data_IF_081053408522
#
_entry.id   IF_081053408522
#
_cell.length_a   1.000
_cell.length_b   1.000
_cell.length_c   1.000
_cell.angle_alpha   90.00
_cell.angle_beta   90.00
_cell.angle_gamma   90.00
#
_symmetry.space_group_name_H-M   'P 1'
#
loop_
_entity.id
_entity.type
_entity.pdbx_description
1 polymer ?
#
# COMPACT_ATOMS: atom_id res chain seq x y z
N UNK A 1 -10.58 62.79 14.94
CA UNK A 1 -9.94 61.62 15.00
C UNK A 1 -9.49 61.06 16.66
N UNK A 2 -10.79 60.14 17.25
CA UNK A 2 -10.44 59.85 18.43
C UNK A 2 -9.06 58.77 18.57
N UNK A 3 -8.09 59.29 18.86
CA UNK A 3 -7.04 58.05 19.36
C UNK A 3 -7.45 56.85 20.37
N UNK A 4 -7.37 56.26 20.04
CA UNK A 4 -7.82 54.85 20.74
C UNK A 4 -6.31 54.80 21.43
N UNK A 5 -6.58 54.94 22.80
CA UNK A 5 -5.28 54.67 23.62
C UNK A 5 -5.09 53.13 23.74
N UNK A 6 -3.96 52.84 22.83
CA UNK A 6 -3.34 51.18 22.91
C UNK A 6 -3.36 51.34 24.76
N UNK A 7 -4.08 49.86 25.02
CA UNK A 7 -3.79 49.71 26.75
C UNK A 7 -2.68 49.23 26.53
N UNK A 8 -1.72 49.16 28.14
CA UNK A 8 -0.75 48.71 28.47
C UNK A 8 -1.04 47.52 28.77
N UNK A 9 0.11 46.25 28.28
CA UNK A 9 -0.31 45.18 28.74
C UNK A 9 1.13 44.41 29.33
N UNK A 10 1.14 43.58 30.77
CA UNK A 10 1.91 43.24 31.54
C UNK A 10 2.94 42.20 30.45
N UNK A 11 4.47 42.07 30.51
CA UNK A 11 4.67 41.60 29.84
C UNK A 11 4.86 39.62 30.71
N UNK A 12 4.45 38.79 29.53
CA UNK A 12 4.15 37.57 30.69
C UNK A 12 5.43 36.68 30.83
N UNK A 13 6.00 36.59 32.08
CA UNK A 13 7.14 35.70 32.37
C UNK A 13 6.59 34.47 32.72
N UNK A 14 6.73 33.09 32.43
CA UNK A 14 7.29 32.19 32.52
C UNK A 14 8.44 31.12 33.24
N UNK A 15 8.21 30.53 34.10
CA UNK A 15 9.08 29.55 34.91
C UNK A 15 10.00 28.51 33.61
N UNK A 16 11.36 28.01 33.97
CA UNK A 16 11.92 26.96 32.81
C UNK A 16 10.58 25.62 32.97
N UNK A 17 10.54 25.19 32.26
CA UNK A 17 9.51 24.21 31.64
C UNK A 17 7.82 24.35 31.99
N UNK A 18 7.51 25.78 32.29
CA UNK A 18 6.18 25.92 32.49
C UNK A 18 5.35 26.18 31.33
N UNK A 19 5.44 26.36 30.49
CA UNK A 19 4.58 26.51 29.01
C UNK A 19 5.50 26.13 27.71
N UNK A 20 4.60 26.16 26.82
CA UNK A 20 4.71 25.69 25.79
C UNK A 20 4.04 26.38 24.86
N UNK A 21 3.80 27.74 23.62
CA UNK A 21 2.81 27.74 22.50
C UNK A 21 3.56 27.16 21.36
N UNK A 22 2.05 26.88 20.68
CA UNK A 22 1.56 25.93 19.68
C UNK A 22 1.11 26.56 18.24
N UNK A 23 1.75 26.65 17.17
CA UNK A 23 0.56 27.71 16.02
C UNK A 23 0.98 26.59 14.79
N UNK A 24 0.12 26.41 13.69
CA UNK A 24 0.68 26.71 12.30
C UNK A 24 0.84 27.67 11.38
N UNK A 25 1.51 27.55 10.61
CA UNK A 25 1.98 28.52 9.22
C UNK A 25 1.80 27.82 8.12
N UNK A 26 1.16 28.75 7.04
CA UNK A 26 1.50 28.05 5.57
C UNK A 26 2.54 28.03 5.01
N UNK A 27 2.68 27.39 4.36
CA UNK A 27 4.09 27.15 3.67
C UNK A 27 3.93 27.26 2.10
N UNK A 28 2.60 27.66 1.50
CA UNK A 28 2.11 27.46 0.44
C UNK A 28 2.25 26.04 -0.36
N UNK A 29 2.58 25.32 -1.60
CA UNK A 29 2.40 24.54 -1.71
C UNK A 29 3.62 23.51 -2.13
N UNK A 30 3.64 22.55 -2.49
CA UNK A 30 4.61 21.59 -2.37
C UNK A 30 3.88 20.45 -3.81
N UNK A 31 4.74 20.39 -4.73
CA UNK A 31 4.51 19.50 -5.36
C UNK A 31 5.00 17.92 -5.25
N UNK A 32 4.19 16.63 -5.32
CA UNK A 32 4.67 15.81 -4.74
C UNK A 32 4.17 14.62 -6.04
N UNK A 33 4.87 14.25 -6.99
CA UNK A 33 4.60 13.47 -8.39
C UNK A 33 3.90 14.13 -9.25
N UNK A 34 2.50 13.53 -9.38
CA UNK A 34 1.85 14.66 -10.48
C UNK A 34 0.60 15.49 -9.98
N UNK A 35 1.14 15.47 -7.85
CA UNK A 35 -0.16 16.29 -7.10
C UNK A 35 0.38 17.18 -6.42
N UNK A 36 -0.46 18.68 -6.76
CA UNK A 36 -0.39 19.76 -5.84
C UNK A 36 -0.64 19.42 -4.39
N UNK A 37 -0.33 19.56 -2.77
CA UNK A 37 -0.26 19.91 -1.80
C UNK A 37 -0.19 20.97 -1.52
N UNK A 38 -1.28 21.22 -0.29
CA UNK A 38 -1.19 22.58 0.64
C UNK A 38 -0.09 22.23 1.56
N UNK A 39 0.96 22.69 1.63
CA UNK A 39 2.29 22.70 2.88
C UNK A 39 2.24 23.46 4.01
N UNK A 40 1.88 22.93 5.20
CA UNK A 40 1.76 23.82 6.39
C UNK A 40 2.86 23.68 7.12
N UNK A 41 3.22 23.88 8.00
CA UNK A 41 3.98 24.23 9.07
C UNK A 41 3.72 24.14 10.35
N UNK A 42 4.15 23.34 11.49
CA UNK A 42 3.60 23.22 12.92
C UNK A 42 5.02 23.93 13.37
N UNK A 43 4.81 24.60 14.25
CA UNK A 43 5.80 25.74 15.36
C UNK A 43 5.20 25.13 16.39
N UNK A 44 6.38 24.79 17.44
CA UNK A 44 6.32 24.80 18.99
C UNK A 44 7.57 25.68 19.71
N UNK A 45 7.09 26.80 20.58
CA UNK A 45 8.16 27.17 21.09
C UNK A 45 8.00 27.25 22.33
N UNK A 46 9.06 27.15 23.24
CA UNK A 46 8.81 26.99 24.62
C UNK A 46 8.66 28.31 25.05
N UNK A 47 8.60 28.79 26.68
CA UNK A 47 7.75 30.20 26.69
C UNK A 47 9.10 31.00 27.40
N UNK A 48 9.91 29.98 28.00
CA UNK A 48 10.86 30.56 28.98
C UNK A 48 12.81 30.32 27.68
N UNK A 49 12.88 29.63 27.20
CA UNK A 49 14.18 29.65 26.64
C UNK A 49 13.97 30.46 24.99
N UNK A 50 12.61 30.44 24.81
CA UNK A 50 12.59 30.67 23.20
C UNK A 50 12.87 29.36 21.99
N UNK A 51 13.30 28.04 22.68
CA UNK A 51 13.74 27.11 22.16
C UNK A 51 12.43 26.59 21.14
N UNK A 52 12.89 26.67 19.71
CA UNK A 52 11.83 26.46 18.80
C UNK A 52 12.17 25.20 18.05
N UNK A 53 10.98 24.58 18.05
CA UNK A 53 10.71 23.64 16.77
C UNK A 53 9.57 23.69 15.85
N UNK A 54 10.37 22.98 14.85
CA UNK A 54 9.59 23.36 13.23
C UNK A 54 9.35 22.10 12.56
N UNK A 55 8.02 21.91 11.68
CA UNK A 55 7.36 20.36 11.17
C UNK A 55 7.13 20.90 10.36
N UNK A 56 7.34 20.10 8.90
CA UNK A 56 6.31 20.91 7.76
C UNK A 56 5.46 19.51 7.69
N UNK A 57 4.24 19.42 6.92
CA UNK A 57 3.00 18.66 6.90
C UNK A 57 2.47 18.87 5.51
N UNK A 58 1.85 17.57 5.12
CA UNK A 58 0.94 17.84 3.88
C UNK A 58 -0.54 17.85 4.89
N UNK A 59 -0.64 18.46 5.71
CA UNK A 59 -2.12 18.94 6.36
C UNK A 59 -1.89 18.70 7.54
N UNK A 60 -3.03 19.18 7.84
CA UNK A 60 -3.40 20.17 9.82
C UNK A 60 -4.38 19.27 10.24
N UNK A 61 -4.70 17.96 9.84
CA UNK A 61 -5.57 16.97 10.59
C UNK A 61 -5.20 16.56 11.71
N UNK A 62 -5.66 15.58 12.45
CA UNK A 62 -5.42 15.62 14.05
C UNK A 62 -4.00 14.85 13.78
N UNK A 63 -4.28 13.35 13.40
CA UNK A 63 -3.01 12.73 13.28
C UNK A 63 -1.47 13.46 12.77
N UNK A 64 -1.56 14.71 12.23
CA UNK A 64 -0.31 15.30 11.87
C UNK A 64 -0.10 16.24 12.99
N UNK A 65 -1.44 16.91 13.19
CA UNK A 65 -1.07 17.38 15.18
C UNK A 65 -0.43 16.96 16.19
N UNK A 66 -0.91 15.78 16.73
CA UNK A 66 -0.38 14.92 17.67
C UNK A 66 1.41 14.44 17.21
N UNK A 67 1.08 14.36 16.26
CA UNK A 67 2.46 13.89 15.22
C UNK A 67 3.55 14.72 16.04
N UNK A 68 3.47 16.01 14.99
CA UNK A 68 4.04 16.89 15.49
C UNK A 68 4.16 17.48 17.31
N UNK A 69 3.02 17.79 17.70
CA UNK A 69 3.71 17.62 19.17
C UNK A 69 4.32 16.13 20.12
N UNK A 70 3.99 14.74 19.32
CA UNK A 70 5.34 13.66 20.19
C UNK A 70 6.54 14.50 19.57
N UNK A 71 7.16 14.92 17.92
CA UNK A 71 8.14 15.37 17.55
C UNK A 71 8.92 16.04 18.59
N UNK A 72 8.34 17.54 18.59
CA UNK A 72 8.56 18.49 19.22
C UNK A 72 8.71 17.71 20.19
N UNK A 73 8.06 17.58 21.70
CA UNK A 73 8.50 16.94 22.58
C UNK A 73 9.64 15.85 22.79
N UNK A 74 10.23 15.24 21.48
CA UNK A 74 11.02 14.35 21.56
C UNK A 74 12.13 15.28 21.79
N UNK A 75 12.20 16.51 20.55
CA UNK A 75 13.13 17.16 20.45
C UNK A 75 13.28 17.87 21.33
N UNK A 76 12.73 18.71 21.95
CA UNK A 76 12.70 19.24 23.42
C UNK A 76 13.47 18.34 24.59
N UNK A 77 13.32 16.67 24.79
CA UNK A 77 13.28 16.31 25.93
C UNK A 77 12.45 16.31 26.61
N UNK A 78 11.43 16.44 26.76
CA UNK A 78 10.64 16.42 27.86
C UNK A 78 9.33 17.03 27.70
N UNK A 79 8.15 17.33 28.76
CA UNK A 79 7.10 17.56 28.42
C UNK A 79 6.97 18.88 29.23
N UNK A 80 6.08 19.90 28.62
CA UNK A 80 6.30 20.95 29.30
C UNK A 80 4.94 21.21 30.84
N UNK A 81 4.92 21.89 31.82
CA UNK A 81 3.64 21.61 32.46
C UNK A 81 2.22 21.70 31.58
N UNK A 82 2.08 22.77 30.51
CA UNK A 82 1.10 23.10 29.55
C UNK A 82 1.42 23.49 28.32
N UNK A 83 0.84 23.43 27.14
CA UNK A 83 0.83 23.69 26.16
C UNK A 83 -0.12 24.74 25.99
N UNK A 84 0.30 25.77 25.12
CA UNK A 84 -0.99 27.09 24.58
C UNK A 84 -1.16 26.48 23.50
N UNK A 85 -2.72 26.44 23.15
CA UNK A 85 -2.59 26.43 21.70
C UNK A 85 -3.63 27.62 21.08
N UNK A 86 -3.95 27.86 20.13
CA UNK A 86 -4.95 28.86 19.84
C UNK A 86 -6.20 27.98 19.48
N UNK A 87 -7.29 28.83 18.79
CA UNK A 87 -8.39 27.93 18.92
C UNK A 87 -8.77 27.15 17.13
N UNK A 88 -7.56 26.73 17.32
CA UNK A 88 -7.27 24.97 16.20
C UNK A 88 -8.49 23.94 16.16
N UNK A 89 -9.15 23.54 15.39
CA UNK A 89 -10.28 22.91 15.23
C UNK A 89 -9.79 21.76 15.45
N UNK A 90 -8.14 21.07 15.35
CA UNK A 90 -7.70 20.28 15.75
C UNK A 90 -7.83 19.79 17.22
N UNK A 91 -7.31 20.50 17.86
CA UNK A 91 -6.92 20.89 19.25
C UNK A 91 -8.28 21.26 20.25
N UNK A 92 -9.01 22.52 19.68
CA UNK A 92 -9.99 23.26 20.38
C UNK A 92 -11.10 23.05 19.29
N UNK A 93 -12.17 22.36 20.13
CA UNK A 93 -13.62 21.97 19.22
C UNK A 93 -14.52 23.35 19.41
N UNK A 94 -14.40 24.52 20.57
CA UNK A 94 -15.58 25.43 20.92
C UNK A 94 -14.96 26.31 22.42
N UNK A 95 -14.22 27.38 21.87
CA UNK A 95 -14.11 28.38 23.00
C UNK A 95 -14.69 29.93 21.96
N UNK A 96 -15.60 30.18 23.44
CA UNK A 96 -16.55 31.30 23.42
C UNK A 96 -16.21 32.08 24.25
N UNK A 97 -16.31 33.38 24.44
CA UNK A 97 -15.95 34.40 25.34
C UNK A 97 -16.87 34.17 26.66
N UNK A 98 -15.63 34.20 27.29
CA UNK A 98 -16.66 34.44 29.06
C UNK A 98 -16.68 32.47 29.17
N UNK A 99 -16.49 31.77 28.49
CA UNK A 99 -16.51 30.17 28.72
C UNK A 99 -15.37 29.49 28.58
N UNK A 100 -15.44 28.48 29.18
CA UNK A 100 -14.39 27.44 29.30
C UNK A 100 -14.29 26.69 27.82
N UNK A 101 -13.03 26.57 27.17
CA UNK A 101 -12.72 26.23 25.64
C UNK A 101 -13.20 24.15 26.12
N UNK A 102 -13.60 23.85 25.07
CA UNK A 102 -13.85 22.33 24.98
C UNK A 102 -12.31 21.75 23.68
N UNK A 103 -11.84 20.69 24.36
CA UNK A 103 -11.39 20.56 24.10
C UNK A 103 -11.68 19.31 22.91
N UNK A 104 -10.94 19.03 21.83
CA UNK A 104 -11.17 17.45 21.33
C UNK A 104 -10.62 16.20 22.14
N UNK A 105 -11.73 15.31 22.14
CA UNK A 105 -11.20 14.23 23.58
C UNK A 105 -9.77 13.74 23.31
N UNK A 106 -9.56 13.44 21.49
CA UNK A 106 -8.18 12.67 21.28
C UNK A 106 -6.86 13.73 21.54
N UNK A 107 -7.20 15.05 21.71
CA UNK A 107 -6.33 16.07 22.55
C UNK A 107 -5.91 15.71 23.54
N UNK A 108 -7.29 15.34 24.48
CA UNK A 108 -7.22 15.48 25.90
C UNK A 108 -6.41 13.67 26.46
N UNK A 109 -6.93 13.05 25.76
CA UNK A 109 -6.24 11.53 25.75
C UNK A 109 -4.53 11.41 25.90
N UNK A 110 -4.24 12.41 24.87
CA UNK A 110 -3.23 12.78 24.46
C UNK A 110 -2.01 13.70 25.16
N UNK A 111 -3.08 14.82 25.61
CA UNK A 111 -2.34 15.78 26.38
C UNK A 111 -1.61 14.84 28.63
N UNK A 112 -3.17 14.08 28.91
CA UNK A 112 -3.03 13.18 29.97
C UNK A 112 -1.85 12.09 29.74
N UNK A 113 -1.70 11.64 28.84
CA UNK A 113 -0.73 10.61 28.22
C UNK A 113 0.86 10.88 28.39
N UNK A 114 1.21 12.54 28.04
CA UNK A 114 2.12 13.59 27.87
C UNK A 114 2.67 14.08 29.21
N UNK A 115 1.19 13.82 29.74
CA UNK A 115 1.14 14.52 31.03
C UNK A 115 1.16 16.32 31.12
N UNK A 116 1.02 16.58 30.16
CA UNK A 116 0.96 18.37 29.81
C UNK A 116 -0.67 19.15 30.18
N UNK A 117 -1.05 19.79 30.64
CA UNK A 117 -2.27 20.90 30.60
C UNK A 117 -2.91 21.50 29.15
N UNK A 118 -3.56 21.35 28.34
CA UNK A 118 -3.47 21.75 27.54
C UNK A 118 -4.57 23.10 27.92
N UNK A 119 -3.95 24.08 27.19
CA UNK A 119 -4.58 25.74 27.91
C UNK A 119 -4.89 26.09 26.36
N UNK A 120 -6.22 26.62 26.03
CA UNK A 120 -6.61 27.41 24.91
C UNK A 120 -6.49 29.13 25.09
N UNK A 121 -5.68 29.61 23.98
CA UNK A 121 -5.39 31.06 24.11
C UNK A 121 -6.88 31.83 24.32
N UNK A 122 -6.77 33.13 25.16
CA UNK A 122 -7.79 34.00 25.58
C UNK A 122 -8.30 34.60 24.72
N UNK A 123 -9.83 34.26 23.81
CA UNK A 123 -10.37 35.41 22.71
C UNK A 123 -10.41 36.71 22.84
N UNK A 124 -9.58 37.12 21.62
CA UNK A 124 -8.64 38.67 22.02
C UNK A 124 -7.66 39.02 22.74
N UNK A 125 -6.95 38.19 22.96
CA UNK A 125 -5.16 39.07 24.13
C UNK A 125 -4.78 38.01 23.20
N UNK A 126 -3.98 39.35 22.16
CA UNK A 126 -3.17 38.83 21.63
C UNK A 126 -1.36 38.78 22.39
N UNK A 127 -1.88 39.41 23.26
CA UNK A 127 -0.57 39.17 24.24
C UNK A 127 0.10 37.75 23.96
N UNK A 128 -0.95 37.05 24.82
CA UNK A 128 -0.84 35.63 24.94
C UNK A 128 -0.26 34.89 23.70
N UNK A 129 -0.23 35.02 22.91
CA UNK A 129 0.02 34.57 21.59
C UNK A 129 1.40 35.30 20.36
N UNK A 130 1.63 36.31 20.91
CA UNK A 130 2.44 37.26 20.31
C UNK A 130 4.19 36.49 20.73
N UNK A 131 4.73 34.89 21.21
CA UNK A 131 5.66 34.47 21.06
C UNK A 131 5.60 33.66 19.78
N UNK A 132 4.68 32.62 19.74
CA UNK A 132 4.50 31.73 18.69
C UNK A 132 4.34 32.54 17.05
N UNK A 133 3.39 33.30 16.96
CA UNK A 133 2.81 34.25 16.28
C UNK A 133 4.53 34.88 15.31
N UNK A 134 5.33 35.46 16.23
CA UNK A 134 6.49 36.06 15.74
C UNK A 134 7.73 34.68 15.43
N UNK A 135 7.46 33.56 15.68
CA UNK A 135 8.55 32.58 15.50
C UNK A 135 7.52 31.88 14.34
N UNK A 136 5.75 31.89 14.10
CA UNK A 136 5.73 31.72 12.37
C UNK A 136 6.24 33.09 11.25
N UNK A 137 6.06 34.02 11.58
CA UNK A 137 7.21 35.51 11.19
C UNK A 137 8.48 35.14 10.93
N UNK A 138 8.83 34.45 11.79
CA UNK A 138 10.29 33.90 11.36
C UNK A 138 10.74 32.84 10.56
N UNK A 139 9.75 31.55 10.99
CA UNK A 139 9.64 31.01 9.49
C UNK A 139 9.76 31.06 8.11
N UNK A 140 8.59 32.22 8.47
CA UNK A 140 7.84 32.80 6.99
C UNK A 140 9.00 33.35 6.43
N UNK A 141 9.78 34.53 7.14
CA UNK A 141 10.67 35.56 6.55
C UNK A 141 12.11 35.01 6.29
N UNK A 142 12.33 34.02 7.13
CA UNK A 142 14.00 33.31 6.89
C UNK A 142 13.94 32.32 6.56
N UNK A 143 13.39 31.30 6.51
CA UNK A 143 13.23 29.75 6.33
C UNK A 143 12.63 29.81 4.62
N UNK A 144 11.49 29.73 4.75
CA UNK A 144 10.70 30.16 3.24
C UNK A 144 11.39 31.29 2.37
N UNK A 145 11.65 32.47 2.91
CA UNK A 145 11.56 33.34 2.20
C UNK A 145 13.32 33.50 1.19
N UNK A 146 14.03 32.20 1.42
CA UNK A 146 15.29 31.93 0.49
C UNK A 146 15.89 30.68 0.57
N UNK A 147 14.61 29.38 0.45
CA UNK A 147 14.29 28.21 0.15
C UNK A 147 13.61 28.10 -1.53
N UNK A 148 14.43 27.69 -2.76
CA UNK A 148 13.85 26.46 -3.20
C UNK A 148 13.21 25.23 -2.62
N UNK A 149 12.27 25.47 -1.92
CA UNK A 149 11.35 24.12 -1.69
C UNK A 149 11.56 22.99 -2.23
N UNK A 150 12.68 22.29 -1.85
CA UNK A 150 12.43 20.61 -2.30
C UNK A 150 11.09 20.08 -2.96
N UNK A 151 10.69 19.16 -3.63
CA UNK A 151 9.70 18.56 -3.98
C UNK A 151 9.47 17.46 -3.30
N UNK A 152 10.39 17.23 -2.02
CA UNK A 152 10.35 15.98 -0.96
C UNK A 152 9.79 16.60 0.23
N UNK A 153 8.73 16.34 1.14
CA UNK A 153 8.47 16.67 2.31
C UNK A 153 9.66 16.20 3.36
N UNK A 154 10.46 15.08 3.38
CA UNK A 154 11.48 14.80 4.33
C UNK A 154 12.50 16.13 3.83
N UNK A 155 12.97 16.06 2.92
CA UNK A 155 14.42 16.97 2.87
C UNK A 155 13.62 18.37 2.99
N UNK A 156 12.49 18.81 3.06
CA UNK A 156 12.21 20.44 3.44
C UNK A 156 11.89 20.12 5.31
N UNK A 157 12.13 18.83 5.87
CA UNK A 157 12.16 18.74 7.01
C UNK A 157 13.60 18.81 7.79
N UNK A 158 14.57 18.25 6.77
CA UNK A 158 16.18 17.73 7.29
C UNK A 158 16.76 19.55 7.19
N UNK A 159 16.18 20.43 5.84
CA UNK A 159 16.37 21.73 5.58
C UNK A 159 15.66 22.24 7.41
N UNK A 160 14.70 22.28 7.65
CA UNK A 160 14.43 22.78 8.82
C UNK A 160 14.70 22.55 9.82
N UNK A 161 14.84 21.22 10.57
CA UNK A 161 16.41 20.93 11.56
C UNK A 161 17.41 22.08 11.37
N UNK A 162 18.37 21.57 10.16
CA UNK A 162 19.15 22.36 9.90
C UNK A 162 19.13 23.86 10.09
N UNK A 163 18.37 24.24 9.65
CA UNK A 163 18.06 25.82 10.26
C UNK A 163 17.71 25.95 11.54
N UNK A 164 16.91 25.29 11.73
CA UNK A 164 16.32 25.28 13.98
C UNK A 164 17.88 25.10 14.57
N UNK A 165 19.14 24.14 14.36
CA UNK A 165 19.72 24.37 15.01
C UNK A 165 21.04 25.36 14.48
N UNK A 166 21.30 25.94 13.11
CA UNK A 166 22.29 26.40 12.69
C UNK A 166 22.29 28.11 12.72
N UNK A 167 20.66 28.29 12.74
CA UNK A 167 19.99 30.14 12.58
C UNK A 167 19.08 30.29 13.64
N UNK A 168 17.64 29.59 13.84
CA UNK A 168 16.84 29.93 14.77
C UNK A 168 17.29 29.80 16.13
N UNK A 169 17.67 28.76 16.76
CA UNK A 169 18.07 28.45 17.90
C UNK A 169 19.11 28.95 18.85
N UNK A 170 20.48 29.54 17.99
CA UNK A 170 21.79 29.86 18.45
C UNK A 170 21.91 31.65 18.01
N UNK A 171 20.81 32.17 17.16
CA UNK A 171 20.66 33.55 17.12
C UNK A 171 20.03 34.20 18.54
N UNK A 172 21.49 35.55 19.09
CA UNK A 172 20.59 36.42 19.88
C UNK A 172 19.18 36.63 20.04
N UNK A 173 17.99 35.95 20.85
CA UNK A 173 16.76 36.36 21.13
C UNK A 173 16.43 37.69 21.31
N UNK A 174 15.51 38.47 20.64
CA UNK A 174 15.33 40.31 20.88
C UNK A 174 15.13 40.37 22.44
N UNK A 175 14.50 39.69 22.53
CA UNK A 175 13.50 39.63 24.16
C UNK A 175 14.82 38.73 25.68
N UNK A 176 15.26 37.96 24.90
CA UNK A 176 15.51 37.49 26.42
C UNK A 176 17.28 37.67 26.39
N UNK A 177 18.07 38.48 25.19
CA UNK A 177 19.21 39.06 25.02
C UNK A 177 20.09 37.61 25.26
N UNK A 178 19.90 36.36 24.89
CA UNK A 178 20.97 34.50 24.85
C UNK A 178 20.18 34.11 23.58
N UNK A 179 20.81 33.22 23.31
CA UNK A 179 20.82 32.18 22.33
C UNK A 179 20.00 31.24 23.12
N UNK A 180 18.45 30.66 22.39
CA UNK A 180 17.29 29.80 22.79
C UNK A 180 18.08 28.59 23.12
N UNK A 181 19.16 27.97 22.73
CA UNK A 181 19.67 26.90 22.86
C UNK A 181 20.43 26.87 24.24
N UNK A 182 21.39 28.05 24.07
CA UNK A 182 22.52 27.84 25.34
C UNK A 182 21.10 27.98 26.78
N UNK A 183 20.00 29.41 26.57
CA UNK A 183 19.06 29.49 27.58
C UNK A 183 18.18 27.71 28.07
N UNK A 184 18.00 27.50 26.83
CA UNK A 184 17.51 25.83 27.16
C UNK A 184 18.57 25.12 27.84
N UNK A 185 19.41 25.07 27.35
CA UNK A 185 20.82 23.75 28.16
C UNK A 185 20.82 24.03 29.29
N UNK A 186 21.10 25.30 29.38
CA UNK A 186 21.67 25.50 31.19
C UNK A 186 20.49 25.30 31.88
N UNK A 187 19.37 26.06 31.59
CA UNK A 187 18.02 26.14 32.63
C UNK A 187 16.83 25.26 32.34
N UNK A 188 16.22 25.25 31.09
CA UNK A 188 14.98 24.70 31.02
C UNK A 188 15.06 23.18 30.85
N UNK A 189 16.15 22.51 29.74
CA UNK A 189 16.18 21.40 29.51
C UNK A 189 15.99 20.20 30.98
N UNK A 190 16.24 20.75 31.87
CA UNK A 190 16.30 19.94 33.49
C UNK A 190 14.82 19.94 34.04
N UNK A 191 14.24 20.92 33.76
CA UNK A 191 12.87 21.53 33.92
C UNK A 191 11.44 20.51 33.69
N UNK A 192 11.44 20.71 32.40
CA UNK A 192 10.58 19.45 31.65
C UNK A 192 10.26 17.88 32.39
N UNK A 193 8.73 17.85 32.44
CA UNK A 193 8.53 16.19 33.13
C UNK A 193 9.49 15.09 31.72
N UNK A 194 9.63 14.00 32.20
CA UNK A 194 10.30 12.92 31.35
C UNK A 194 9.25 12.90 30.45
N UNK A 195 9.63 12.42 29.37
CA UNK A 195 8.58 11.45 28.27
C UNK A 195 8.18 10.11 28.67
N UNK A 196 7.44 9.62 28.53
CA UNK A 196 6.55 8.55 28.40
C UNK A 196 7.66 7.30 28.01
N UNK A 197 7.71 6.30 28.43
CA UNK A 197 8.53 5.54 27.69
C UNK A 197 8.26 4.75 26.18
N UNK A 198 6.62 4.90 26.37
CA UNK A 198 5.63 4.29 25.46
C UNK A 198 4.92 5.61 24.80
N UNK A 199 5.69 5.88 23.48
CA UNK A 199 4.52 7.37 22.25
C UNK A 199 3.52 6.56 22.30
N UNK A 200 2.59 7.89 22.85
CA UNK A 200 0.84 8.57 22.66
C UNK A 200 0.63 8.01 21.41
N UNK A 201 -0.71 7.18 21.28
CA UNK A 201 -1.24 7.07 19.77
C UNK A 201 -1.70 8.02 19.36
N UNK A 202 -1.11 8.50 17.81
CA UNK A 202 -1.33 9.48 16.78
C UNK A 202 -1.99 9.31 15.83
N UNK A 203 -2.40 7.95 15.80
CA UNK A 203 -3.66 7.36 15.11
C UNK A 203 -4.99 8.01 14.82
N UNK A 204 -5.25 8.26 13.90
CA UNK A 204 -6.60 8.26 13.42
C UNK A 204 -8.10 6.64 12.90
N UNK A 205 -8.54 6.17 14.53
CA UNK A 205 -9.10 5.11 13.37
C UNK A 205 -10.15 5.20 12.55
N UNK A 206 -10.53 4.47 11.60
CA UNK A 206 -11.86 4.65 10.86
C UNK A 206 -12.23 2.97 10.41
N UNK A 207 -13.74 2.87 10.23
CA UNK A 207 -13.82 1.29 9.98
C UNK A 207 -13.96 1.98 8.38
N UNK A 208 -13.49 0.70 7.69
CA UNK A 208 -13.64 0.79 6.34
C UNK A 208 -13.66 -0.04 5.35
N UNK A 209 -14.35 -0.48 4.60
CA UNK A 209 -14.93 -1.72 3.68
C UNK A 209 -13.87 -2.17 2.41
N UNK A 210 -13.91 -3.24 2.66
CA UNK A 210 -12.55 -4.28 1.26
C UNK A 210 -13.58 -3.92 0.26
N UNK A 211 -12.88 -3.36 -0.84
CA UNK A 211 -13.37 -3.78 -2.16
C UNK A 211 -13.40 -5.18 -2.33
N UNK A 212 -13.90 -6.07 -3.61
CA UNK A 212 -14.05 -7.24 -4.06
C UNK A 212 -12.85 -7.16 -4.52
N UNK A 213 -12.06 -6.34 -5.50
CA UNK A 213 -10.69 -5.89 -5.64
C UNK A 213 -9.67 -6.37 -4.51
N UNK A 214 -10.09 -6.74 -3.91
CA UNK A 214 -8.70 -6.76 -2.25
C UNK A 214 -8.17 -5.33 -1.90
N UNK A 215 -8.91 -4.23 -2.28
CA UNK A 215 -8.45 -2.79 -1.74
C UNK A 215 -9.35 -1.92 -1.00
N UNK A 216 -8.32 -1.06 0.01
CA UNK A 216 -8.73 -0.18 0.88
C UNK A 216 -8.49 1.15 -0.05
N UNK A 217 -9.72 2.71 0.69
CA UNK A 217 -9.33 3.42 -0.32
C UNK A 217 -9.53 4.37 1.08
N UNK A 218 -7.91 5.13 0.97
CA UNK A 218 -8.06 6.35 1.65
C UNK A 218 -7.46 7.77 0.97
N UNK A 219 -7.97 8.66 0.97
CA UNK A 219 -7.57 9.81 0.23
C UNK A 219 -7.22 9.73 -1.30
N UNK A 220 -8.38 9.26 -1.72
CA UNK A 220 -8.30 8.80 -3.43
C UNK A 220 -7.28 7.80 -3.97
N UNK A 221 -6.19 7.15 -2.67
CA UNK A 221 -5.12 6.11 -3.21
C UNK A 221 -5.79 4.66 -2.55
N UNK A 222 -5.32 3.53 -2.92
CA UNK A 222 -5.94 2.94 -3.12
C UNK A 222 -4.89 1.56 -2.25
N UNK A 223 -4.86 1.21 -1.41
CA UNK A 223 -4.24 -0.10 -0.59
C UNK A 223 -4.64 -1.56 -0.71
N UNK A 224 -4.15 -2.86 -1.03
CA UNK A 224 -3.83 -3.94 -0.78
C UNK A 224 -4.35 -4.17 0.43
N UNK A 225 -5.49 -5.38 0.29
CA UNK A 225 -5.29 -6.33 1.57
C UNK A 225 -5.37 -8.04 1.64
N UNK A 226 -4.79 -8.93 2.18
CA UNK A 226 -4.64 -10.04 2.02
C UNK A 226 -6.61 -10.58 1.31
N UNK A 227 -6.30 -11.51 0.44
CA UNK A 227 -7.66 -11.73 -1.06
C UNK A 227 -8.86 -11.88 0.16
N UNK A 228 -8.60 -12.93 1.51
CA UNK A 228 -9.19 -13.43 2.27
C UNK A 228 -10.60 -12.46 3.04
N UNK A 229 -9.87 -11.07 3.29
CA UNK A 229 -10.66 -10.05 3.89
C UNK A 229 -11.51 -9.00 2.73
N UNK A 230 -11.72 -9.91 1.60
CA UNK A 230 -12.47 -8.94 0.63
C UNK A 230 -14.14 -9.06 0.90
N UNK A 231 -14.50 -7.41 1.13
CA UNK A 231 -15.89 -7.59 1.08
C UNK A 231 -16.45 -7.51 2.52
N UNK A 232 -15.03 -7.40 3.48
CA UNK A 232 -15.28 -7.87 4.94
C UNK A 232 -14.72 -6.00 5.48
N UNK A 233 -15.29 -5.83 6.35
CA UNK A 233 -15.19 -4.49 7.31
C UNK A 233 -13.62 -4.80 8.01
N UNK A 234 -12.38 -3.86 7.84
CA UNK A 234 -11.35 -3.51 8.70
C UNK A 234 -11.61 -2.44 9.50
N UNK A 235 -10.53 -2.30 10.58
CA UNK A 235 -10.37 -0.76 11.12
C UNK A 235 -8.84 -0.56 10.53
N UNK A 236 -8.67 1.09 9.59
CA UNK A 236 -7.68 1.59 9.73
C UNK A 236 -7.31 2.30 10.53
N UNK A 237 -6.42 2.56 10.81
CA UNK A 237 -5.54 3.34 11.58
C UNK A 237 -4.48 4.39 10.75
N UNK A 238 -4.80 5.22 10.59
CA UNK A 238 -3.85 6.36 9.37
C UNK A 238 -2.71 7.12 10.58
N UNK A 239 -2.08 7.01 10.32
CA UNK A 239 -0.42 7.59 10.78
C UNK A 239 -0.62 8.71 9.80
N UNK A 240 0.91 9.80 9.72
CA UNK A 240 1.21 10.55 8.73
C UNK A 240 2.09 10.00 7.94
N UNK A 241 2.52 9.06 8.42
CA UNK A 241 3.61 8.13 7.46
C UNK A 241 3.11 6.88 7.01
N UNK A 242 2.09 6.29 7.35
CA UNK A 242 1.44 4.98 7.33
C UNK A 242 0.00 4.79 7.87
N UNK A 243 -0.29 3.51 6.87
CA UNK A 243 -1.91 2.80 7.45
C UNK A 243 -1.51 1.71 7.86
N UNK A 244 -1.92 1.25 8.85
CA UNK A 244 -1.85 0.04 9.50
C UNK A 244 -3.90 -0.42 9.16
N UNK A 245 -3.60 -1.66 8.87
CA UNK A 245 -5.30 -2.27 8.91
C UNK A 245 -5.40 -3.61 10.03
N UNK A 246 -6.51 -3.59 10.54
CA UNK A 246 -6.48 -4.51 11.52
C UNK A 246 -7.83 -4.87 11.12
N UNK A 247 -7.95 -6.55 11.25
CA UNK A 247 -9.52 -7.17 11.70
C UNK A 247 -9.43 -7.65 13.00
N UNK A 248 -11.04 -6.94 13.55
CA UNK A 248 -10.70 -7.30 15.12
C UNK A 248 -9.17 -6.69 15.65
N UNK A 249 -8.25 -7.26 16.50
CA UNK A 249 -7.43 -6.84 17.34
C UNK A 249 -5.80 -7.10 16.47
N UNK A 250 -5.94 -8.07 15.21
CA UNK A 250 -4.98 -8.85 14.37
C UNK A 250 -4.97 -7.53 13.21
N UNK A 251 -3.50 -7.37 13.43
CA UNK A 251 -3.14 -6.57 11.56
C UNK A 251 -3.14 -7.38 10.60
N UNK A 252 -3.21 -6.61 9.76
CA UNK A 252 -3.68 -7.66 8.13
C UNK A 252 -2.56 -6.71 7.45
N UNK A 253 -2.62 -5.65 7.31
CA UNK A 253 -1.83 -4.98 6.44
C UNK A 253 -1.07 -3.87 6.90
N UNK A 254 0.18 -3.45 6.32
CA UNK A 254 0.98 -2.02 6.54
C UNK A 254 1.07 -1.46 5.09
N UNK A 255 0.95 -0.55 5.15
CA UNK A 255 1.69 0.05 3.87
C UNK A 255 1.96 1.76 4.62
N UNK A 256 2.99 2.26 3.35
CA UNK A 256 3.33 3.59 3.78
C UNK A 256 2.03 4.42 2.80
N UNK A 257 2.01 5.56 4.13
CA UNK A 257 1.35 6.85 3.35
C UNK A 257 1.33 7.34 2.68
N UNK A 258 0.58 7.48 0.89
CA UNK A 258 0.95 8.49 -0.06
C UNK A 258 0.20 10.00 0.03
N UNK A 259 0.64 10.73 -0.12
CA UNK A 259 0.04 12.19 -0.10
C UNK A 259 -0.24 12.48 -1.69
N UNK A 260 0.11 11.49 -2.29
CA UNK A 260 -0.72 11.91 -4.43
C UNK A 260 -1.74 11.17 -4.35
N UNK A 261 -2.15 11.43 -5.64
CA UNK A 261 -3.88 10.84 -5.35
C UNK A 261 -3.52 9.93 -6.87
N UNK A 262 -4.75 8.93 -6.47
CA UNK A 262 -5.19 7.98 -7.69
C UNK A 262 -3.87 6.76 -7.73
N UNK A 263 -3.31 6.91 -6.75
CA UNK A 263 -2.24 5.88 -6.70
C UNK A 263 -2.57 4.08 -6.31
N UNK A 264 -2.46 3.30 -6.81
CA UNK A 264 -2.66 1.98 -6.42
C UNK A 264 -1.02 1.25 -5.73
N UNK A 265 -0.96 1.03 -4.52
CA UNK A 265 -0.29 0.16 -3.78
C UNK A 265 -0.62 -0.94 -3.47
N UNK A 266 -0.15 -1.91 -4.12
CA UNK A 266 -0.45 -3.97 -3.87
C UNK A 266 1.15 -4.44 -3.70
N UNK A 267 0.71 -5.01 -2.74
CA UNK A 267 1.27 -5.90 -2.08
C UNK A 267 1.45 -7.58 -2.73
N UNK A 268 1.95 -8.17 -3.65
CA UNK A 268 2.25 -9.19 -4.03
C UNK A 268 1.81 -10.65 -3.44
N UNK A 269 1.67 -10.62 -2.04
CA UNK A 269 1.50 -11.09 -0.98
C UNK A 269 -0.11 -11.15 -0.63
N UNK A 270 -0.47 -10.16 -0.87
CA UNK A 270 -1.93 -10.35 -0.84
C UNK A 270 -3.13 -10.86 -1.87
N UNK A 271 -2.40 -11.19 -3.31
CA UNK A 271 -2.85 -11.34 -3.99
C UNK A 271 -2.76 -13.03 -4.68
N UNK A 272 -1.61 -13.67 -4.06
CA UNK A 272 -1.04 -15.05 -4.19
C UNK A 272 -1.90 -16.08 -3.81
N UNK A 273 -2.70 -16.35 -2.67
CA UNK A 273 -3.66 -17.04 -2.37
C UNK A 273 -4.49 -17.46 -3.42
N UNK A 274 -5.47 -16.21 -4.13
CA UNK A 274 -5.83 -15.76 -5.25
C UNK A 274 -5.26 -16.87 -6.21
N UNK A 275 -4.30 -16.01 -6.45
CA UNK A 275 -3.75 -16.53 -7.86
C UNK A 275 -3.35 -18.57 -7.51
N UNK A 276 -3.05 -18.80 -6.67
CA UNK A 276 -2.96 -20.19 -6.43
C UNK A 276 -4.38 -20.59 -6.68
N UNK A 277 -5.34 -20.21 -5.94
CA UNK A 277 -6.67 -20.90 -6.32
C UNK A 277 -7.37 -20.73 -7.66
N UNK A 278 -6.78 -20.25 -8.40
CA UNK A 278 -6.93 -19.83 -9.96
C UNK A 278 -6.14 -20.72 -10.25
N UNK A 279 -4.65 -20.75 -9.85
CA UNK A 279 -4.19 -22.02 -10.73
C UNK A 279 -4.53 -23.29 -10.69
N UNK A 280 -5.12 -24.04 -8.95
CA UNK A 280 -5.36 -24.72 -8.80
C UNK A 280 -6.50 -25.29 -9.58
N UNK A 281 -7.73 -24.12 -10.02
CA UNK A 281 -8.89 -24.32 -10.63
C UNK A 281 -8.66 -24.56 -11.94
N UNK A 282 -7.64 -23.94 -12.63
CA UNK A 282 -7.38 -23.89 -14.03
C UNK A 282 -7.15 -25.60 -14.28
N UNK A 283 -5.71 -25.82 -13.38
CA UNK A 283 -5.30 -27.23 -13.35
C UNK A 283 -6.29 -28.58 -13.21
N UNK A 284 -7.30 -28.43 -12.50
CA UNK A 284 -8.14 -29.02 -12.45
C UNK A 284 -9.29 -29.05 -13.61
N UNK A 285 -9.89 -28.14 -14.09
CA UNK A 285 -10.31 -28.11 -14.91
C UNK A 285 -9.97 -28.68 -16.42
N UNK A 286 -8.85 -28.32 -16.56
CA UNK A 286 -8.68 -29.48 -18.01
C UNK A 286 -8.26 -31.11 -17.50
N UNK A 287 -7.92 -31.66 -15.98
CA UNK A 287 -7.93 -32.65 -15.93
C UNK A 287 -9.33 -33.11 -16.06
N UNK A 288 -10.36 -32.45 -15.46
CA UNK A 288 -11.50 -32.93 -15.70
C UNK A 288 -12.38 -33.01 -17.11
N UNK A 289 -11.49 -32.32 -17.94
CA UNK A 289 -12.07 -32.19 -19.38
C UNK A 289 -11.52 -33.79 -19.81
N UNK A 290 -10.22 -33.42 -19.76
CA UNK A 290 -9.80 -35.11 -20.14
C UNK A 290 -10.17 -36.37 -19.33
N UNK A 291 -10.83 -36.46 -18.15
CA UNK A 291 -11.85 -37.56 -17.61
C UNK A 291 -12.89 -37.81 -18.53
N UNK A 292 -13.33 -36.68 -18.83
CA UNK A 292 -14.57 -36.68 -19.40
C UNK A 292 -14.23 -37.13 -21.13
N UNK A 293 -13.53 -37.60 -21.34
CA UNK A 293 -13.09 -37.73 -22.74
C UNK A 293 -13.17 -39.59 -22.85
N UNK A 294 -12.92 -40.48 -22.12
CA UNK A 294 -12.85 -41.41 -21.60
C UNK A 294 -13.15 -42.59 -20.74
N UNK A 295 -13.73 -43.65 -19.98
CA UNK A 295 -13.92 -44.01 -18.73
C UNK A 295 -12.32 -44.35 -18.44
N UNK A 296 -11.48 -44.53 -19.24
CA UNK A 296 -10.35 -45.10 -19.06
C UNK A 296 -9.08 -43.59 -18.97
N UNK A 297 -9.62 -42.55 -19.61
CA UNK A 297 -8.46 -41.30 -19.21
C UNK A 297 -8.40 -41.37 -17.54
N UNK A 298 -9.09 -41.98 -16.50
CA UNK A 298 -8.06 -41.89 -15.53
C UNK A 298 -7.12 -42.50 -15.55
N UNK A 299 -7.18 -43.80 -15.63
CA UNK A 299 -5.95 -44.75 -16.06
C UNK A 299 -4.80 -44.91 -16.63
N UNK A 300 -5.50 -44.03 -18.04
CA UNK A 300 -3.83 -43.41 -18.51
C UNK A 300 -3.68 -42.50 -18.22
N UNK A 301 -3.87 -41.45 -17.43
CA UNK A 301 -3.25 -40.55 -16.74
C UNK A 301 -2.50 -41.40 -15.35
N UNK A 302 -2.96 -42.01 -14.34
CA UNK A 302 -1.98 -43.25 -13.60
C UNK A 302 -1.04 -43.14 -14.20
N UNK A 303 -0.73 -43.77 -15.71
CA UNK A 303 0.31 -44.50 -15.96
C UNK A 303 1.25 -43.48 -16.70
N UNK A 304 0.71 -42.60 -17.18
CA UNK A 304 1.74 -41.23 -17.38
C UNK A 304 2.57 -40.94 -16.24
N UNK A 305 1.94 -40.60 -14.91
CA UNK A 305 2.13 -40.20 -13.83
C UNK A 305 3.18 -41.38 -13.49
N UNK A 306 3.06 -42.37 -13.69
CA UNK A 306 4.25 -43.57 -13.20
C UNK A 306 5.01 -43.55 -14.02
N UNK A 307 5.23 -42.96 -15.20
CA UNK A 307 6.06 -42.72 -16.38
C UNK A 307 7.31 -41.62 -15.98
N UNK A 308 6.72 -41.30 -15.14
CA UNK A 308 7.23 -39.78 -14.65
C UNK A 308 7.47 -38.90 -16.11
N UNK A 309 6.45 -39.06 -17.14
CA UNK A 309 5.86 -38.46 -18.48
C UNK A 309 5.37 -36.91 -18.19
N UNK A 310 5.64 -36.06 -18.32
CA UNK A 310 5.10 -34.73 -18.43
C UNK A 310 3.74 -34.58 -18.92
N UNK A 311 2.82 -34.85 -17.58
CA UNK A 311 1.24 -35.12 -17.78
C UNK A 311 0.55 -34.06 -18.07
N UNK A 312 0.59 -32.76 -17.94
CA UNK A 312 0.13 -31.44 -18.70
C UNK A 312 0.13 -31.43 -20.16
N UNK A 313 1.49 -31.74 -20.52
CA UNK A 313 1.74 -31.70 -22.28
C UNK A 313 0.71 -32.80 -22.88
N UNK A 314 1.10 -33.87 -22.46
CA UNK A 314 0.76 -34.90 -22.89
C UNK A 314 -1.18 -35.18 -22.94
N UNK A 315 -1.03 -35.08 -21.91
CA UNK A 315 -3.02 -34.31 -21.54
C UNK A 315 -2.99 -32.97 -22.52
N UNK A 316 -2.90 -32.22 -22.96
CA UNK A 316 -3.17 -31.19 -22.92
C UNK A 316 -3.69 -31.06 -24.73
N UNK A 317 -2.24 -31.59 -25.36
CA UNK A 317 -2.34 -32.86 -26.69
C UNK A 317 -3.79 -33.35 -26.36
N UNK A 318 -3.81 -34.00 -26.47
CA UNK A 318 -4.96 -35.18 -26.25
C UNK A 318 -6.29 -34.50 -26.16
N UNK A 319 -6.13 -33.40 -25.31
CA UNK A 319 -7.63 -32.91 -25.25
C UNK A 319 -7.65 -31.60 -26.34
N UNK A 320 -6.78 -31.35 -26.91
CA UNK A 320 -6.87 -30.38 -27.83
C UNK A 320 -6.87 -31.49 -29.22
N UNK A 321 -6.88 -32.46 -29.65
CA UNK A 321 -6.92 -33.72 -30.42
C UNK A 321 -8.23 -33.72 -30.23
N UNK A 322 -9.40 -33.70 -29.55
CA UNK A 322 -10.62 -34.16 -29.61
C UNK A 322 -11.44 -32.58 -30.34
N UNK A 323 -11.05 -31.84 -30.57
CA UNK A 323 -11.55 -30.42 -31.19
C UNK A 323 -11.12 -30.97 -32.59
N UNK A 324 -10.28 -31.44 -32.91
CA UNK A 324 -10.02 -32.03 -34.24
C UNK A 324 -10.52 -32.79 -35.32
N UNK A 325 -10.53 -34.46 -34.57
CA UNK A 325 -11.19 -35.65 -34.59
C UNK A 325 -12.12 -36.00 -33.83
N UNK A 326 -12.96 -35.44 -32.65
CA UNK A 326 -13.96 -35.81 -32.12
C UNK A 326 -13.99 -36.44 -31.04
N UNK A 327 -14.84 -36.36 -29.61
CA UNK A 327 -14.17 -36.94 -28.27
C UNK A 327 -14.52 -38.92 -28.56
N UNK A 328 -15.17 -39.14 -29.83
CA UNK A 328 -15.60 -40.25 -29.38
C UNK A 328 -14.50 -41.23 -30.23
N UNK A 329 -13.72 -40.76 -31.26
CA UNK A 329 -12.38 -41.25 -32.02
C UNK A 329 -11.03 -41.27 -31.14
N UNK A 330 -11.10 -39.88 -30.44
CA UNK A 330 -9.81 -39.64 -29.15
C UNK A 330 -10.09 -40.73 -28.01
N UNK A 331 -11.40 -41.05 -27.46
CA UNK A 331 -11.69 -42.17 -26.98
C UNK A 331 -11.29 -43.62 -27.06
N UNK A 332 -11.72 -44.21 -28.41
CA UNK A 332 -11.10 -45.27 -28.62
C UNK A 332 -9.62 -45.19 -28.52
N UNK A 333 -9.19 -44.12 -29.35
CA UNK A 333 -7.21 -44.23 -29.60
C UNK A 333 -6.89 -44.38 -28.27
N UNK A 334 -7.68 -43.83 -27.36
CA UNK A 334 -7.11 -43.57 -25.71
C UNK A 334 -6.97 -45.72 -25.67
N UNK A 335 -8.21 -46.27 -25.60
CA UNK A 335 -8.69 -47.53 -25.58
C UNK A 335 -7.38 -48.03 -26.23
N UNK A 336 -7.12 -48.01 -27.30
CA UNK A 336 -5.92 -48.96 -27.98
C UNK A 336 -4.39 -48.41 -27.55
N UNK A 337 -4.55 -47.29 -27.32
CA UNK A 337 -2.79 -46.92 -26.46
C UNK A 337 -2.72 -47.94 -25.46
N UNK A 338 -3.82 -48.05 -24.24
CA UNK A 338 -3.63 -48.75 -23.40
C UNK A 338 -3.23 -50.41 -23.47
N UNK A 339 -3.87 -50.84 -24.31
CA UNK A 339 -3.96 -51.99 -24.91
C UNK A 339 -2.65 -52.52 -25.24
N UNK A 340 -1.87 -51.30 -26.16
CA UNK A 340 -0.57 -51.44 -26.50
C UNK A 340 0.36 -51.28 -25.70
N UNK A 341 -0.03 -50.63 -24.29
CA UNK A 341 0.77 -50.05 -23.83
C UNK A 341 1.86 -48.65 -23.65
N UNK A 342 1.64 -48.19 -24.55
CA UNK A 342 1.72 -47.20 -25.08
C UNK A 342 1.54 -45.07 -24.71
N UNK A 343 1.76 -45.09 -23.96
CA UNK A 343 0.97 -43.92 -22.69
C UNK A 343 2.02 -42.54 -23.58
N UNK A 344 1.91 -42.05 -25.01
CA UNK A 344 1.91 -40.58 -25.10
C UNK A 344 0.84 -39.68 -26.00
N UNK A 345 1.06 -38.89 -26.09
CA UNK A 345 0.24 -37.56 -26.88
C UNK A 345 0.28 -37.96 -28.43
N UNK A 346 1.35 -38.45 -28.59
CA UNK A 346 1.96 -38.19 -30.04
C UNK A 346 1.45 -39.86 -30.78
N UNK A 347 1.64 -41.36 -29.79
CA UNK A 347 1.27 -42.54 -30.09
C UNK A 347 -0.32 -42.20 -29.75
N UNK A 348 -1.10 -41.44 -29.70
CA UNK A 348 -2.64 -41.08 -30.04
C UNK A 348 -3.14 -40.44 -31.32
N UNK A 349 -2.31 -39.37 -31.32
CA UNK A 349 -2.03 -38.61 -32.42
C UNK A 349 -1.59 -39.88 -34.14
N UNK A 350 -0.93 -40.98 -33.85
CA UNK A 350 -0.71 -41.65 -34.90
C UNK A 350 -1.52 -42.80 -34.78
N UNK A 351 -2.78 -42.80 -34.12
CA UNK A 351 -4.00 -43.56 -34.06
C UNK A 351 -4.84 -43.10 -34.81
N UNK A 352 -4.52 -42.12 -34.32
CA UNK A 352 -5.68 -41.06 -35.09
C UNK A 352 -5.69 -40.92 -36.75
N UNK A 353 -4.38 -40.73 -36.62
CA UNK A 353 -4.35 -40.42 -38.29
C UNK A 353 -4.49 -42.00 -39.24
N UNK A 354 -3.85 -43.01 -38.59
CA UNK A 354 -3.60 -44.23 -39.49
C UNK A 354 -5.52 -44.53 -39.48
N UNK A 355 -5.98 -44.49 -38.69
CA UNK A 355 -7.43 -44.43 -38.84
C UNK A 355 -8.48 -43.16 -39.55
N UNK A 356 -7.89 -41.89 -39.72
CA UNK A 356 -8.25 -41.26 -41.13
C UNK A 356 -7.51 -41.76 -42.36
N UNK A 357 -6.64 -42.38 -42.40
CA UNK A 357 -5.99 -42.63 -43.91
C UNK A 357 -6.90 -44.15 -44.11
N UNK A 358 -8.43 -43.57 -45.16
CA UNK A 358 -8.80 -44.52 -45.63
C UNK A 358 -8.42 -44.32 -47.24
N UNK A 359 -7.61 -45.87 -47.30
CA UNK A 359 -7.06 -46.44 -48.34
C UNK A 359 -8.25 -46.48 -49.02
N UNK A 360 -8.70 -45.92 -50.31
CA UNK A 360 -9.75 -46.29 -50.64
C UNK A 360 -9.82 -48.10 -51.60
N UNK A 361 -10.52 -48.79 -51.29
CA UNK A 361 -10.11 -50.45 -51.61
C UNK A 361 -10.11 -50.08 -53.17
N UNK A 362 -9.45 -50.70 -54.30
CA UNK A 362 -9.58 -50.45 -55.14
C UNK A 362 -10.06 -51.16 -56.11
N UNK A 363 -11.23 -49.93 -56.64
CA UNK A 363 -12.03 -50.89 -57.34
C UNK A 363 -11.69 -52.00 -58.35
N UNK A 364 -12.87 -52.79 -58.74
CA UNK A 364 -12.38 -53.47 -59.61
C UNK A 364 -11.82 -52.84 -60.93
N UNK A 365 -10.41 -53.35 -61.51
CA UNK A 365 -9.55 -52.96 -62.81
C UNK A 365 -10.95 -53.00 -64.18
N UNK A 366 -11.69 -51.98 -64.20
CA UNK A 366 -12.51 -52.38 -65.78
C UNK A 366 -11.67 -51.19 -66.83
N UNK A 367 -11.17 -52.39 -67.58
CA UNK A 367 -10.27 -52.09 -69.00
C UNK A 367 -10.82 -51.76 -70.14
N UNK A 368 -11.21 -50.51 -70.16
CA UNK A 368 -11.96 -49.68 -71.05
C UNK A 368 -11.44 -50.00 -72.81
N UNK A 369 -10.46 -50.24 -72.99
CA UNK A 369 -10.09 -50.23 -74.36
C UNK A 369 -9.76 -51.64 -74.69
N UNK A 370 -9.32 -53.09 -74.49
CA UNK A 370 -9.42 -54.35 -74.19
C UNK A 370 -10.37 -54.93 -73.03
N UNK A 371 -11.41 -55.35 -73.65
CA UNK A 371 -12.03 -56.60 -72.60
C UNK A 371 -11.83 -57.97 -72.54
N UNK A 372 -11.31 -58.24 -73.48
CA UNK A 372 -10.30 -59.47 -73.89
C UNK A 372 -9.16 -59.67 -73.17
N UNK A 373 -8.60 -58.97 -72.10
CA UNK A 373 -7.52 -59.17 -71.82
C UNK A 373 -8.20 -59.17 -69.77
N UNK A 374 -9.42 -59.05 -69.49
CA UNK A 374 -10.57 -59.76 -68.57
C UNK A 374 -10.44 -61.25 -68.72
N UNK A 375 -10.54 -62.04 -69.49
CA UNK A 375 -10.54 -63.26 -69.38
C UNK A 375 -9.18 -63.83 -69.88
N UNK A 376 -8.12 -63.18 -69.78
CA UNK A 376 -6.73 -64.01 -69.88
C UNK A 376 -6.29 -64.86 -68.50
N UNK A 377 -6.69 -66.21 -68.84
CA UNK A 377 -5.67 -67.06 -67.94
C UNK A 377 -4.39 -67.14 -68.32
N UNK A 378 -3.77 -66.57 -67.01
CA UNK A 378 -2.45 -67.08 -67.16
C UNK A 378 -2.03 -68.09 -66.66
N UNK A 379 -0.96 -68.94 -67.54
CA UNK A 379 -0.45 -70.59 -67.11
C UNK A 379 0.09 -69.74 -65.02
N UNK A 380 0.38 -70.67 -64.38
CA UNK A 380 0.47 -70.46 -63.07
C UNK A 380 1.96 -69.86 -63.24
N UNK A 381 2.81 -69.30 -62.62
CA UNK A 381 4.27 -69.19 -63.14
C UNK A 381 4.78 -70.58 -62.16
N UNK A 382 5.94 -70.95 -63.28
CA UNK A 382 6.70 -72.21 -62.46
C UNK A 382 8.03 -71.52 -61.89
N UNK A 383 7.94 -71.47 -60.74
CA UNK A 383 8.93 -71.24 -59.17
C UNK A 383 10.02 -71.78 -59.31
N UNK A 384 10.01 -73.24 -59.86
CA UNK A 384 10.80 -73.98 -59.68
C UNK A 384 12.70 -73.77 -59.76
N UNK A 385 12.83 -72.59 -61.15
CA UNK A 385 13.89 -72.14 -61.31
C UNK A 385 14.63 -71.30 -60.13
N UNK A 386 13.63 -70.90 -59.22
CA UNK A 386 13.82 -69.88 -57.72
C UNK A 386 14.45 -70.93 -56.76
N UNK A 387 13.75 -72.28 -56.99
CA UNK A 387 14.08 -73.33 -55.34
C UNK A 387 15.46 -74.22 -55.67
N UNK A 388 16.11 -73.42 -56.88
CA UNK A 388 17.75 -73.78 -56.62
C UNK A 388 19.14 -72.61 -56.85
N UNK A 389 18.81 -71.74 -55.45
CA UNK A 389 19.43 -71.43 -55.31
C UNK A 389 19.92 -71.00 -53.53
#
# INVERSE_FOLDING_TARGET
RRHARRPAFLSLAFAPGEAAQVDWGSAGVIQLGATRRRLSFFVMILCHSRMTYVEFTCGEATQHFLACHQNALQFFGGTPAAILIDNLKTGVLSHRFGHKAVFNPRYLDFAAHYGFEPRACNVRKANEKGRVENAVGCVKKNLLAGLDLPNSLSAINTAALHWLDTIANVRDHKETRQQPAKLFAAIEKPAPRPLPPVPGDISVARTVRVTPRCRVVLDTNRYSVPSRYASQQLTLHAFPDRLCLYHAHQLVATHPRCYERHRDFEDPDHVKELLDQRRRARDAKWLLTFYAISPHSEHYHQQLTARHLNERVHINKIVALTEIHGTEKVALAIEDAIQSQAYSSQYIENILEQRARHTPTPGPLHLTRRADLLDLELPTADLTPYDMI
#
